data_IF_341487285819
#
_entry.id   IF_341487285819
#
_cell.length_a   1.000
_cell.length_b   1.000
_cell.length_c   1.000
_cell.angle_alpha   90.00
_cell.angle_beta   90.00
_cell.angle_gamma   90.00
#
_symmetry.space_group_name_H-M   'P 1'
#
loop_
_entity.id
_entity.type
_entity.pdbx_description
1 polymer ?
#
# COMPACT_ATOMS: atom_id res chain seq x y z
N UNK A 1 8.76 -5.98 21.11
CA UNK A 1 8.69 -4.61 20.20
C UNK A 1 7.53 -4.79 19.66
N UNK A 2 6.53 -4.05 20.14
CA UNK A 2 5.22 -3.92 19.58
C UNK A 2 5.22 -2.60 18.60
N UNK A 3 5.82 -2.49 17.24
CA UNK A 3 5.84 -1.99 16.06
C UNK A 3 4.79 -1.33 15.48
N UNK A 4 4.58 -0.05 16.31
CA UNK A 4 3.42 0.96 15.46
C UNK A 4 3.84 1.17 14.15
N UNK A 5 2.62 1.39 13.42
CA UNK A 5 2.69 1.47 11.99
C UNK A 5 3.50 2.87 11.81
N UNK A 6 4.73 3.40 11.19
CA UNK A 6 5.17 5.08 10.93
C UNK A 6 4.42 5.57 9.58
N UNK A 7 4.20 5.18 8.79
CA UNK A 7 3.91 5.24 7.27
C UNK A 7 2.45 4.90 7.31
N UNK A 8 1.93 5.93 6.55
CA UNK A 8 0.39 4.78 5.70
C UNK A 8 1.31 4.14 4.67
N UNK A 9 2.16 4.00 4.15
CA UNK A 9 2.03 2.35 3.07
C UNK A 9 2.79 1.67 4.36
N UNK A 10 3.00 1.61 5.63
CA UNK A 10 3.42 0.69 6.32
C UNK A 10 1.73 0.24 6.81
N UNK A 11 0.92 1.35 7.15
CA UNK A 11 -0.45 0.97 7.54
C UNK A 11 -1.34 0.53 6.68
N UNK A 12 -0.94 0.74 5.00
CA UNK A 12 -2.07 -0.28 4.22
C UNK A 12 -1.09 -1.47 3.88
N UNK A 13 0.30 -1.92 4.18
CA UNK A 13 0.78 -2.91 4.22
C UNK A 13 0.20 -4.24 4.89
N UNK A 14 -0.10 -3.74 5.92
CA UNK A 14 -0.20 -4.36 7.50
C UNK A 14 -1.78 -4.46 7.16
N UNK A 15 -2.82 -3.78 6.75
CA UNK A 15 -4.11 -4.33 6.45
C UNK A 15 -3.79 -5.16 5.19
N UNK A 16 -3.23 -4.85 4.29
CA UNK A 16 -3.46 -5.62 3.12
C UNK A 16 -2.65 -7.50 3.54
N UNK A 17 -2.02 -7.33 4.03
CA UNK A 17 -1.54 -8.82 5.01
C UNK A 17 -2.16 -9.68 6.20
N UNK A 18 -3.23 -8.48 6.67
CA UNK A 18 -3.86 -9.02 7.79
C UNK A 18 -5.35 -9.40 7.08
N UNK A 19 -5.07 -8.94 6.13
CA UNK A 19 -6.57 -9.57 5.04
C UNK A 19 -6.04 -10.38 4.73
N UNK A 20 -4.95 -10.82 3.78
CA UNK A 20 -4.56 -12.10 3.17
C UNK A 20 -4.58 -11.72 1.63
N UNK A 21 -4.73 -10.40 1.42
CA UNK A 21 -5.13 -9.73 0.06
C UNK A 21 -3.73 -9.80 -0.66
N UNK A 22 -2.53 -9.82 0.38
CA UNK A 22 -0.94 -9.36 -0.34
C UNK A 22 -0.13 -10.86 1.20
N UNK A 23 0.40 -11.65 -0.17
CA UNK A 23 1.23 -12.68 0.69
C UNK A 23 2.79 -11.97 1.79
N UNK A 24 2.92 -11.21 0.57
CA UNK A 24 4.65 -10.84 1.63
C UNK A 24 4.87 -9.21 1.12
N UNK A 25 5.73 -8.85 1.77
CA UNK A 25 6.62 -7.39 1.50
C UNK A 25 7.29 -7.37 -0.27
N UNK A 26 7.57 -8.20 -1.07
CA UNK A 26 8.37 -8.36 -1.89
C UNK A 26 7.17 -8.50 -2.81
N UNK A 27 5.89 -9.19 -2.91
CA UNK A 27 4.44 -8.93 -3.83
C UNK A 27 4.01 -7.32 -3.49
N UNK A 28 3.80 -7.01 -2.19
CA UNK A 28 3.57 -5.47 -1.95
C UNK A 28 4.18 -4.23 -2.79
N UNK A 29 6.09 -4.63 -2.65
CA UNK A 29 6.73 -3.54 -3.31
C UNK A 29 6.62 -3.91 -4.92
N UNK A 30 6.28 -5.03 -5.55
CA UNK A 30 5.68 -5.36 -6.99
C UNK A 30 4.53 -4.28 -7.44
N UNK A 31 3.97 -4.42 -6.81
CA UNK A 31 2.30 -3.68 -7.05
C UNK A 31 2.76 -2.27 -6.82
N UNK A 32 3.90 -1.60 -6.35
CA UNK A 32 4.32 -0.08 -6.23
C UNK A 32 5.04 0.11 -7.49
N UNK A 33 5.50 -1.28 -8.22
CA UNK A 33 6.46 -0.93 -9.43
C UNK A 33 8.19 -0.72 -9.21
N UNK A 34 8.25 -1.29 -7.88
CA UNK A 34 9.65 -1.19 -7.30
C UNK A 34 10.41 -2.66 -7.16
N UNK A 35 11.59 -2.86 -6.41
CA UNK A 35 12.29 -4.23 -6.19
C UNK A 35 11.98 -4.72 -5.09
N UNK A 36 11.65 -6.27 -4.94
CA UNK A 36 11.35 -6.98 -3.90
C UNK A 36 11.79 -6.91 -2.36
N UNK A 37 12.58 -5.50 -2.54
CA UNK A 37 13.35 -4.40 -0.99
C UNK A 37 12.77 -3.34 -0.84
N UNK A 38 11.96 -2.93 -1.72
CA UNK A 38 11.90 -1.38 -1.65
C UNK A 38 10.80 -1.19 -0.12
N UNK A 39 9.93 -1.62 0.14
CA UNK A 39 8.85 -1.89 1.12
C UNK A 39 9.52 -1.96 2.16
N UNK A 40 10.62 -2.85 2.46
CA UNK A 40 11.79 -2.98 3.69
C UNK A 40 12.68 -1.80 3.78
N UNK A 41 13.03 -1.35 2.48
CA UNK A 41 13.99 -0.26 2.96
C UNK A 41 12.76 1.05 3.44
N UNK A 42 12.11 1.53 2.46
CA UNK A 42 11.11 2.50 2.78
C UNK A 42 10.83 2.75 4.88
N UNK A 43 10.27 1.37 5.49
CA UNK A 43 9.70 1.33 6.42
C UNK A 43 11.45 1.08 7.28
N UNK A 44 12.37 0.96 6.81
CA UNK A 44 13.43 0.90 7.59
C UNK A 44 13.97 2.29 8.46
N UNK A 45 14.06 3.37 6.73
CA UNK A 45 14.31 4.57 6.73
C UNK A 45 13.38 5.75 6.68
N UNK A 46 12.18 4.95 7.62
CA UNK A 46 10.82 6.12 7.78
C UNK A 46 10.42 6.75 6.81
N UNK A 47 10.51 6.45 5.59
CA UNK A 47 10.41 7.26 4.56
C UNK A 47 9.34 6.76 3.66
N UNK A 48 8.48 7.61 2.96
CA UNK A 48 7.43 8.01 2.17
C UNK A 48 7.81 6.86 0.89
N UNK A 49 7.06 6.25 0.02
CA UNK A 49 7.06 6.04 -1.10
C UNK A 49 7.50 7.30 -2.19
N UNK A 50 8.25 7.21 -3.11
CA UNK A 50 8.26 8.32 -4.26
C UNK A 50 6.60 8.39 -4.97
N UNK A 51 6.48 9.27 -5.12
CA UNK A 51 5.26 9.13 -6.35
C UNK A 51 4.97 8.52 -7.66
N UNK A 52 5.18 8.31 -8.16
CA UNK A 52 5.85 7.36 -9.26
C UNK A 52 4.81 6.16 -8.46
N UNK A 53 5.59 5.58 -7.51
CA UNK A 53 4.99 4.55 -6.22
C UNK A 53 3.82 4.44 -6.35
N UNK A 54 3.45 5.62 -5.03
CA UNK A 54 1.77 5.42 -5.48
C UNK A 54 1.06 5.84 -5.83
N UNK A 55 1.65 6.17 -7.41
CA UNK A 55 0.37 5.95 -8.41
C UNK A 55 0.10 4.30 -8.78
N UNK A 56 1.71 3.94 -8.96
CA UNK A 56 1.47 2.07 -9.16
C UNK A 56 0.43 1.35 -7.79
N UNK A 57 0.96 1.92 -6.87
CA UNK A 57 0.02 1.36 -5.49
C UNK A 57 -1.43 1.25 -5.64
N UNK A 58 -1.83 2.77 -5.73
CA UNK A 58 -3.21 3.26 -6.33
C UNK A 58 -3.94 2.41 -7.48
N UNK A 59 -3.38 2.27 -8.35
CA UNK A 59 -3.79 1.63 -9.37
C UNK A 59 -4.04 -0.02 -9.33
N UNK A 60 -2.99 -0.71 -8.50
CA UNK A 60 -3.01 -1.99 -7.70
C UNK A 60 -4.44 -1.92 -6.80
N UNK A 61 -4.47 -1.11 -5.86
CA UNK A 61 -5.75 -1.27 -4.71
C UNK A 61 -6.54 -0.77 -5.44
N UNK A 62 -6.88 -0.05 -6.63
CA UNK A 62 -8.11 0.26 -7.52
C UNK A 62 -8.22 -1.53 -8.38
N UNK A 63 -7.65 -2.12 -8.81
CA UNK A 63 -7.89 -3.47 -9.23
C UNK A 63 -8.21 -4.29 -8.29
N UNK A 64 -7.62 -4.24 -7.21
CA UNK A 64 -8.04 -5.17 -5.74
C UNK A 64 -9.33 -4.67 -5.30
N UNK A 65 -10.42 -3.71 -5.59
CA UNK A 65 -11.63 -3.20 -5.37
C UNK A 65 -12.55 -4.23 -6.42
N UNK A 66 -12.29 -4.11 -7.49
CA UNK A 66 -13.15 -4.89 -8.29
C UNK A 66 -13.30 -6.22 -8.22
N UNK A 67 -12.31 -7.16 -7.30
CA UNK A 67 -12.64 -8.21 -6.78
C UNK A 67 -14.06 -8.51 -5.36
N UNK A 68 -14.34 -9.90 -5.52
CA UNK A 68 -15.50 -10.29 -4.94
C UNK A 68 -14.77 -9.75 -3.24
N UNK A 69 -14.92 -8.48 -2.65
CA UNK A 69 -13.83 -8.40 -1.09
C UNK A 69 -15.34 -8.20 -0.60
N UNK A 70 -14.93 -8.48 1.21
CA UNK A 70 -16.61 -8.19 1.76
C UNK A 70 -16.27 -6.65 2.08
N UNK A 71 -17.77 -5.89 2.41
CA UNK A 71 -18.23 -4.51 2.38
C UNK A 71 -17.04 -4.08 3.49
N UNK A 72 -17.02 -4.16 4.72
CA UNK A 72 -15.99 -3.47 5.71
C UNK A 72 -14.09 -3.17 4.63
N UNK A 73 -14.08 -4.26 4.32
CA UNK A 73 -12.36 -4.27 3.45
C UNK A 73 -12.88 -3.37 2.41
N UNK A 74 -13.50 -3.47 1.52
CA UNK A 74 -13.70 -2.42 0.68
C UNK A 74 -13.74 -1.04 1.20
N UNK A 75 -14.19 -0.58 2.05
CA UNK A 75 -14.46 0.85 2.74
C UNK A 75 -12.78 0.94 3.13
N UNK A 76 -12.06 0.18 4.16
CA UNK A 76 -10.95 0.61 4.33
C UNK A 76 -10.35 0.87 3.05
N UNK A 77 -10.02 0.22 2.07
CA UNK A 77 -9.42 0.37 0.91
C UNK A 77 -9.48 1.31 -0.16
N UNK A 78 -11.21 1.98 0.13
CA UNK A 78 -11.37 3.42 -0.16
C UNK A 78 -10.66 4.32 0.32
N UNK A 79 -10.93 4.49 1.77
CA UNK A 79 -9.48 5.28 2.62
C UNK A 79 -8.67 5.39 2.16
N UNK A 80 -8.26 4.34 2.39
CA UNK A 80 -6.36 4.69 2.19
C UNK A 80 -6.22 5.00 0.66
N UNK A 81 -7.58 4.82 -0.31
CA UNK A 81 -6.87 5.32 -1.82
C UNK A 81 -6.87 6.85 -1.64
N UNK A 82 -7.98 7.29 -0.95
CA UNK A 82 -8.06 8.94 -0.81
C UNK A 82 -7.30 9.96 -0.10
N UNK A 83 -6.36 8.80 0.86
CA UNK A 83 -5.05 9.54 1.61
C UNK A 83 -3.95 8.88 0.54
N UNK A 84 -4.08 8.20 -0.42
CA UNK A 84 -2.69 8.63 -0.88
C UNK A 84 -2.53 9.89 -1.58
N UNK A 85 -1.13 10.43 -2.00
CA UNK A 85 -1.11 11.19 -1.77
C UNK A 85 -0.97 11.30 -3.81
N UNK A 86 -2.45 11.77 -4.45
CA UNK A 86 -2.29 12.33 -5.76
C UNK A 86 -1.21 13.08 -6.34
N UNK A 87 -0.36 13.07 -6.56
CA UNK A 87 0.71 13.91 -8.01
C UNK A 87 -0.54 14.60 -8.82
N UNK A 88 -0.60 15.89 -8.64
CA UNK A 88 -1.76 16.57 -9.76
C UNK A 88 -0.66 16.78 -10.51
N UNK A 89 0.01 16.64 -11.98
CA UNK A 89 0.83 17.14 -12.63
C UNK A 89 0.57 18.70 -12.85
N UNK A 90 1.80 19.21 -12.85
CA UNK A 90 1.34 20.46 -12.96
C UNK A 90 1.93 20.30 -14.69
#
# INVERSE_FOLDING_TARGET
>A
MIYEPTTLADKIYRFLVGNALVRSSAEYSRWMGRSRTYHNTLRQQHRSPSPEAWTNLASALGLLMERPLQRPTKAVLAAFLADIPHEVPQ
#
